data_IF_640824018318
#
_entry.id   IF_640824018318
#
_cell.length_a   1.000
_cell.length_b   1.000
_cell.length_c   1.000
_cell.angle_alpha   90.00
_cell.angle_beta   90.00
_cell.angle_gamma   90.00
#
_symmetry.space_group_name_H-M   'P 1'
#
loop_
_entity.id
_entity.type
_entity.pdbx_description
1 polymer ?
#
# COMPACT_ATOMS: atom_id res chain seq x y z
N UNK A 1 -10.08 0.55 -16.03
CA UNK A 1 -9.51 2.40 -16.43
C UNK A 1 -8.16 2.11 -15.33
N UNK A 2 -7.06 2.91 -15.65
CA UNK A 2 -6.02 2.45 -15.13
C UNK A 2 -5.89 4.02 -13.81
N UNK A 3 -5.42 3.59 -12.88
CA UNK A 3 -5.57 4.77 -11.89
C UNK A 3 -4.36 5.58 -12.06
N UNK A 4 -4.68 6.90 -12.66
CA UNK A 4 -3.87 8.08 -12.90
C UNK A 4 -3.49 8.75 -11.67
N UNK A 5 -2.52 7.86 -10.57
CA UNK A 5 -2.30 8.62 -9.28
C UNK A 5 -1.45 9.48 -9.28
N UNK A 6 -1.67 10.72 -8.61
CA UNK A 6 -0.78 11.85 -8.36
C UNK A 6 0.55 11.35 -8.53
N UNK A 7 1.58 12.72 -9.01
CA UNK A 7 2.71 12.66 -8.25
C UNK A 7 3.25 12.65 -6.74
N UNK A 8 4.44 12.35 -6.66
CA UNK A 8 5.01 12.74 -5.16
C UNK A 8 5.73 14.31 -5.58
N UNK A 9 6.49 14.40 -4.82
CA UNK A 9 7.36 15.14 -4.50
C UNK A 9 8.16 16.18 -5.51
N UNK A 10 8.46 15.28 -6.41
CA UNK A 10 9.10 15.35 -7.80
C UNK A 10 8.12 15.52 -8.97
N UNK A 11 6.63 15.78 -8.75
CA UNK A 11 5.63 15.41 -9.57
C UNK A 11 5.78 14.57 -10.63
N UNK A 12 6.31 13.89 -10.61
CA UNK A 12 6.65 12.89 -11.85
C UNK A 12 4.93 12.04 -12.24
N UNK A 13 4.47 11.71 -13.30
CA UNK A 13 2.91 11.47 -13.45
C UNK A 13 3.33 9.68 -13.68
N UNK A 14 2.33 9.09 -13.78
CA UNK A 14 2.88 7.47 -13.85
C UNK A 14 2.78 6.96 -15.50
N UNK A 15 2.73 8.04 -15.86
CA UNK A 15 2.72 8.28 -17.55
C UNK A 15 4.47 8.20 -17.50
N UNK A 16 4.85 9.16 -17.28
CA UNK A 16 6.07 9.11 -17.12
C UNK A 16 7.76 8.25 -16.57
N UNK A 17 7.04 7.19 -15.56
CA UNK A 17 7.91 6.25 -15.33
C UNK A 17 8.25 5.22 -16.16
N UNK A 18 7.24 4.78 -17.27
CA UNK A 18 8.28 3.63 -18.09
C UNK A 18 9.09 4.42 -19.09
N UNK A 19 8.92 5.65 -19.84
CA UNK A 19 10.42 6.59 -20.28
C UNK A 19 11.51 6.43 -19.07
N UNK A 20 10.95 6.87 -18.01
CA UNK A 20 12.27 7.25 -16.85
C UNK A 20 13.11 5.90 -16.53
N UNK A 21 12.40 4.80 -16.12
CA UNK A 21 12.57 3.27 -16.10
C UNK A 21 14.06 2.97 -17.38
N UNK A 22 13.52 2.80 -18.88
CA UNK A 22 14.33 2.64 -19.64
C UNK A 22 15.69 3.66 -19.73
N UNK A 23 15.56 4.58 -19.03
CA UNK A 23 16.72 5.14 -18.82
C UNK A 23 17.49 5.29 -17.47
N UNK A 24 17.20 4.51 -16.37
CA UNK A 24 17.88 4.72 -15.37
C UNK A 24 17.92 3.02 -14.75
N UNK A 25 17.16 2.41 -15.20
CA UNK A 25 16.94 0.71 -14.98
C UNK A 25 17.76 0.38 -13.80
N UNK A 26 19.07 0.21 -14.94
CA UNK A 26 20.72 0.01 -14.01
C UNK A 26 20.87 0.28 -13.14
N UNK A 27 21.01 1.94 -12.64
CA UNK A 27 21.36 2.69 -11.80
C UNK A 27 20.22 2.37 -10.47
N UNK A 28 18.98 2.12 -10.93
CA UNK A 28 17.90 1.94 -9.61
C UNK A 28 18.46 0.52 -9.25
N UNK A 29 18.69 -0.21 -9.90
CA UNK A 29 18.98 -1.47 -9.49
C UNK A 29 20.23 -1.73 -8.78
N UNK A 30 21.27 -1.17 -8.80
CA UNK A 30 22.89 -1.31 -8.57
C UNK A 30 22.67 -0.34 -6.95
N UNK A 31 22.43 0.81 -7.63
CA UNK A 31 21.20 1.24 -5.59
C UNK A 31 20.24 0.64 -4.82
N UNK A 32 19.67 -0.43 -5.29
CA UNK A 32 18.78 -1.56 -4.30
C UNK A 32 19.96 -2.33 -3.88
N UNK A 33 20.81 -3.18 -4.61
CA UNK A 33 21.64 -4.07 -4.69
C UNK A 33 22.85 -3.87 -3.70
N UNK A 34 23.36 -2.40 -3.78
CA UNK A 34 24.58 -2.08 -3.04
C UNK A 34 23.69 -1.20 -1.88
N UNK A 35 22.46 -1.05 -1.41
CA UNK A 35 21.85 -0.64 0.20
C UNK A 35 22.18 0.93 -0.13
N UNK A 36 22.63 1.40 -1.05
CA UNK A 36 22.55 2.95 -1.24
C UNK A 36 20.84 3.65 -1.31
N UNK A 37 20.50 2.76 -2.22
CA UNK A 37 18.87 3.94 -1.98
C UNK A 37 18.31 4.04 -1.22
N UNK A 38 18.25 5.75 -1.41
CA UNK A 38 17.15 6.41 -0.05
C UNK A 38 15.90 6.61 -1.39
N UNK A 39 14.97 6.30 -0.74
CA UNK A 39 13.39 7.10 -0.42
C UNK A 39 12.90 8.61 -0.84
N UNK A 40 13.15 9.38 -1.49
CA UNK A 40 12.34 10.45 -1.34
C UNK A 40 11.26 10.71 -0.58
N UNK A 41 11.16 11.86 0.11
CA UNK A 41 10.47 12.68 0.84
C UNK A 41 8.79 12.60 0.59
N UNK A 42 8.11 12.29 1.12
CA UNK A 42 6.68 12.52 0.27
C UNK A 42 5.97 13.39 0.31
N UNK A 43 5.28 13.57 -0.51
CA UNK A 43 4.40 14.77 -0.86
C UNK A 43 3.20 14.56 0.23
N UNK A 44 3.15 15.57 1.23
CA UNK A 44 2.06 16.09 2.58
C UNK A 44 0.99 16.74 1.41
N UNK A 45 -0.45 16.00 1.81
CA UNK A 45 -1.81 16.44 1.45
C UNK A 45 -2.49 16.37 2.51
N UNK A 46 -3.45 17.70 2.66
CA UNK A 46 -4.46 17.41 3.76
C UNK A 46 -5.81 17.03 3.28
N UNK A 47 -5.98 15.94 3.94
CA UNK A 47 -7.60 15.72 3.18
C UNK A 47 -8.71 15.82 4.07
N UNK A 48 -9.68 16.82 3.94
CA UNK A 48 -10.67 17.12 4.89
C UNK A 48 -11.91 15.44 5.23
N UNK A 49 -12.20 15.79 6.87
CA UNK A 49 -12.60 14.72 7.41
C UNK A 49 -14.09 15.34 7.71
N UNK A 50 -15.45 14.01 8.20
CA UNK A 50 -16.68 14.56 7.91
C UNK A 50 -16.60 15.32 8.92
N UNK A 51 -16.19 14.81 10.25
CA UNK A 51 -15.91 16.12 11.45
C UNK A 51 -15.06 17.20 11.62
N UNK A 52 -14.69 17.79 10.39
CA UNK A 52 -14.18 19.34 9.97
C UNK A 52 -12.65 19.23 10.48
N UNK A 53 -12.15 17.88 10.96
CA UNK A 53 -10.31 17.65 11.03
C UNK A 53 -9.81 17.00 9.52
N UNK A 54 -8.62 17.37 9.88
CA UNK A 54 -7.83 17.18 8.44
C UNK A 54 -7.17 15.89 8.84
N UNK A 55 -6.95 15.04 7.72
CA UNK A 55 -5.92 13.65 7.74
C UNK A 55 -4.64 14.18 6.76
N UNK A 56 -3.70 14.06 7.30
CA UNK A 56 -2.39 14.12 6.45
C UNK A 56 -2.57 12.63 5.80
N UNK A 57 -2.49 13.01 4.26
CA UNK A 57 -1.62 11.90 3.56
C UNK A 57 -0.41 12.54 3.51
N UNK A 58 0.25 11.16 3.11
CA UNK A 58 1.87 11.47 2.28
C UNK A 58 1.57 10.47 1.15
N UNK A 59 2.30 11.52 -0.05
CA UNK A 59 2.12 10.80 -1.22
C UNK A 59 3.41 10.44 -1.97
N UNK A 60 3.93 9.30 -1.97
CA UNK A 60 5.18 9.21 -2.18
C UNK A 60 5.34 9.31 -3.54
N UNK A 61 7.15 9.69 -4.37
CA UNK A 61 6.74 9.19 -5.84
C UNK A 61 6.54 8.64 -6.16
N UNK A 62 6.51 8.35 -7.88
CA UNK A 62 6.18 6.77 -8.45
C UNK A 62 7.49 6.04 -8.90
N UNK A 63 8.50 6.28 -8.32
CA UNK A 63 9.38 5.30 -8.27
C UNK A 63 9.45 4.71 -6.77
N UNK A 64 9.27 5.68 -6.22
CA UNK A 64 9.15 4.62 -4.68
C UNK A 64 7.96 3.44 -4.50
N UNK A 65 7.04 4.13 -5.32
CA UNK A 65 5.87 3.47 -5.20
C UNK A 65 6.38 2.07 -5.77
N UNK A 66 6.73 2.16 -7.08
CA UNK A 66 7.24 0.80 -8.04
C UNK A 66 7.84 0.27 -6.89
N UNK A 67 9.04 0.78 -5.94
CA UNK A 67 9.67 0.06 -5.46
C UNK A 67 9.08 -0.68 -4.11
N UNK A 68 8.60 0.13 -3.44
CA UNK A 68 7.35 -0.73 -2.99
C UNK A 68 6.54 -1.64 -3.59
N UNK A 69 6.01 -1.77 -4.40
CA UNK A 69 4.89 -2.51 -4.99
C UNK A 69 6.38 -3.95 -5.15
N UNK A 70 7.53 -3.93 -5.53
CA UNK A 70 8.41 -4.87 -5.96
C UNK A 70 8.62 -5.44 -4.64
N UNK A 71 8.53 -5.09 -3.60
CA UNK A 71 9.13 -5.62 -1.97
C UNK A 71 7.56 -6.34 -1.44
N UNK A 72 6.46 -5.50 -2.21
CA UNK A 72 5.15 -6.47 -1.50
C UNK A 72 4.87 -7.90 -2.37
N UNK A 73 5.10 -7.19 -3.59
CA UNK A 73 5.22 -8.39 -4.40
C UNK A 73 5.66 -10.08 -3.86
N UNK A 74 7.25 -9.74 -3.47
CA UNK A 74 8.07 -10.47 -2.78
C UNK A 74 7.74 -11.43 -1.36
N UNK A 75 7.22 -10.19 -0.43
CA UNK A 75 6.86 -10.71 0.59
C UNK A 75 5.27 -10.90 0.76
N UNK A 76 4.40 -10.64 0.12
CA UNK A 76 3.17 -11.06 0.02
C UNK A 76 2.84 -12.54 -0.07
N UNK A 77 3.27 -13.66 -0.34
CA UNK A 77 3.32 -14.60 -0.75
C UNK A 77 3.95 -15.27 0.29
N UNK A 78 4.92 -15.22 1.11
CA UNK A 78 5.42 -15.66 1.66
C UNK A 78 4.65 -15.32 3.39
N UNK A 79 4.45 -14.29 3.89
CA UNK A 79 3.35 -13.47 4.57
C UNK A 79 2.35 -14.44 4.63
N UNK A 80 1.52 -14.51 3.07
CA UNK A 80 0.14 -14.63 3.30
C UNK A 80 -0.30 -16.44 4.12
N UNK A 81 0.74 -17.03 4.58
CA UNK A 81 0.62 -18.22 4.71
C UNK A 81 0.33 -18.00 6.30
N UNK A 82 1.17 -17.51 6.63
CA UNK A 82 1.58 -16.96 8.56
C UNK A 82 -0.10 -15.90 8.87
N UNK A 83 -0.42 -15.27 8.22
CA UNK A 83 -1.72 -14.74 8.52
C UNK A 83 -2.60 -15.17 9.00
N UNK A 84 -3.66 -14.50 10.49
CA UNK A 84 -4.67 -15.52 11.05
C UNK A 84 -5.32 -15.88 9.80
N UNK A 85 -6.59 -16.63 10.16
CA UNK A 85 -7.96 -17.10 9.53
C UNK A 85 -8.82 -15.73 9.55
N UNK A 86 -8.49 -14.81 10.82
CA UNK A 86 -9.16 -13.34 11.10
C UNK A 86 -9.01 -12.34 10.56
N UNK A 87 -7.41 -12.10 9.90
CA UNK A 87 -6.92 -11.50 9.40
C UNK A 87 -7.72 -11.03 7.53
N UNK A 88 -8.37 -10.26 7.47
CA UNK A 88 -8.89 -9.56 6.19
C UNK A 88 -8.17 -8.53 5.51
N UNK A 89 -7.67 -7.45 6.40
CA UNK A 89 -7.34 -6.53 5.99
C UNK A 89 -6.04 -6.63 5.02
N UNK A 90 -6.36 -5.84 3.79
CA UNK A 90 -5.08 -5.93 2.88
C UNK A 90 -4.41 -7.16 1.87
N UNK A 91 -5.43 -8.23 2.24
CA UNK A 91 -5.01 -9.60 1.41
C UNK A 91 -5.91 -9.95 0.18
N UNK A 92 -5.06 -11.23 -0.91
CA UNK A 92 -5.95 -11.21 -1.74
C UNK A 92 -6.89 -12.00 -1.55
N UNK A 93 -8.18 -11.93 -2.34
CA UNK A 93 -9.41 -12.55 -2.31
C UNK A 93 -10.14 -12.12 -1.28
N UNK A 94 -9.98 -11.28 0.15
CA UNK A 94 -10.50 -11.28 1.02
C UNK A 94 -10.83 -9.86 1.61
N UNK A 95 -12.04 -9.66 1.52
CA UNK A 95 -12.53 -8.31 1.66
C UNK A 95 -13.31 -7.80 3.07
N UNK A 96 -14.11 -6.23 2.80
CA UNK A 96 -14.43 -6.17 4.07
C UNK A 96 -16.04 -6.70 4.72
N UNK A 97 -16.75 -7.33 3.51
CA UNK A 97 -17.89 -8.21 4.18
C UNK A 97 -17.74 -9.63 4.22
N UNK A 98 -16.60 -10.03 4.23
CA UNK A 98 -15.96 -11.53 4.45
C UNK A 98 -15.49 -11.65 5.86
N UNK A 99 -15.12 -10.35 6.41
CA UNK A 99 -14.93 -10.17 7.84
C UNK A 99 -16.30 -10.07 8.82
N UNK A 100 -16.95 -8.69 8.01
CA UNK A 100 -18.29 -9.40 8.63
C UNK A 100 -19.25 -10.19 8.56
N UNK A 101 -19.23 -11.27 7.22
CA UNK A 101 -19.45 -12.44 7.72
C UNK A 101 -19.07 -13.53 9.05
N UNK A 102 -17.64 -12.86 9.46
CA UNK A 102 -17.05 -14.17 9.75
C UNK A 102 -17.38 -13.49 11.43
N UNK A 103 -17.41 -11.72 11.48
CA UNK A 103 -18.27 -11.54 12.89
C UNK A 103 -19.51 -12.02 13.27
N UNK A 104 -20.42 -12.09 12.16
CA UNK A 104 -21.57 -12.43 12.44
C UNK A 104 -21.63 -13.65 12.90
N UNK A 105 -21.00 -14.88 12.10
CA UNK A 105 -21.26 -16.36 12.59
C UNK A 105 -20.31 -16.50 13.64
N UNK A 106 -19.75 -15.26 14.55
CA UNK A 106 -18.93 -15.31 15.91
C UNK A 106 -20.21 -15.08 16.53
N UNK A 107 -20.81 -14.33 16.84
CA UNK A 107 -21.82 -13.53 17.31
C UNK A 107 -23.00 -14.78 17.51
N UNK A 108 -23.16 -15.01 16.57
CA UNK A 108 -24.59 -16.36 16.09
C UNK A 108 -24.15 -17.65 17.19
N UNK A 109 -22.68 -17.56 17.60
CA UNK A 109 -21.95 -18.75 18.50
C UNK A 109 -22.25 -18.24 20.11
N UNK A 110 -22.75 -17.45 20.53
CA UNK A 110 -22.96 -16.75 21.51
C UNK A 110 -21.80 -16.12 22.12
N UNK A 111 -20.71 -15.84 21.30
CA UNK A 111 -19.36 -14.66 21.85
C UNK A 111 -20.41 -13.50 22.32
N UNK A 112 -20.14 -12.80 23.26
CA UNK A 112 -20.83 -11.48 23.51
C UNK A 112 -19.73 -10.36 23.83
N UNK A 113 -18.62 -10.99 24.08
CA UNK A 113 -17.27 -9.61 24.32
C UNK A 113 -16.41 -9.50 23.54
N UNK A 114 -16.34 -8.03 23.12
CA UNK A 114 -15.71 -7.62 22.05
C UNK A 114 -14.33 -7.44 22.32
N UNK A 115 -13.29 -7.47 21.86
CA UNK A 115 -12.27 -6.53 22.30
C UNK A 115 -11.41 -5.79 21.35
N UNK A 116 -11.52 -4.34 21.09
CA UNK A 116 -11.32 -3.37 20.47
C UNK A 116 -9.65 -2.94 20.41
#
# INVERSE_FOLDING_TARGET
>A
MWNKGCGGIDKMSCEQLLPWLLANKEMLISSLLDGSYRPNPVRRVEIPKDNGKKSQLGIPTVVDRLVQQAINQVLMPHYERKFSRTNFGFRPRKGCHDALRKAQKIVEKGYTYVVD
#
